data_IF_188666484018
#
_entry.id   IF_188666484018
#
_cell.length_a   1.000
_cell.length_b   1.000
_cell.length_c   1.000
_cell.angle_alpha   90.00
_cell.angle_beta   90.00
_cell.angle_gamma   90.00
#
_symmetry.space_group_name_H-M   'P 1'
#
loop_
_entity.id
_entity.type
_entity.pdbx_description
1 polymer ?
#
# COMPACT_ATOMS: atom_id res chain seq x y z
N UNK A 1 31.86 -2.23 -57.50
CA UNK A 1 30.60 -2.64 -57.03
C UNK A 1 30.53 -2.85 -55.61
N UNK A 2 29.67 -1.82 -54.91
CA UNK A 2 29.29 -1.62 -53.32
C UNK A 2 28.01 -0.75 -53.45
N UNK A 3 26.91 -1.14 -53.74
CA UNK A 3 25.57 0.24 -53.32
C UNK A 3 24.09 -0.82 -53.36
N UNK A 4 24.48 -2.14 -53.20
CA UNK A 4 23.14 -3.29 -53.22
C UNK A 4 22.90 -3.53 -51.64
N UNK A 5 23.80 -2.94 -50.69
CA UNK A 5 23.55 -3.42 -48.88
C UNK A 5 22.32 -2.56 -48.75
N UNK A 6 22.76 -1.57 -48.98
CA UNK A 6 22.46 -0.23 -47.21
C UNK A 6 20.80 -0.07 -47.92
N UNK A 7 19.66 -0.02 -49.43
CA UNK A 7 18.63 -0.12 -49.60
C UNK A 7 17.55 -1.13 -48.47
N UNK A 8 17.75 -2.42 -48.61
CA UNK A 8 17.01 -3.20 -47.65
C UNK A 8 17.04 -2.73 -46.49
N UNK A 9 18.28 -2.38 -45.65
CA UNK A 9 17.90 -1.72 -44.53
C UNK A 9 17.58 -0.53 -43.98
N UNK A 10 17.49 0.70 -44.76
CA UNK A 10 16.76 1.94 -44.80
C UNK A 10 15.44 1.82 -45.04
N UNK A 11 14.69 0.57 -45.75
CA UNK A 11 13.24 0.97 -45.71
C UNK A 11 12.93 -0.20 -44.60
N UNK A 12 13.70 -1.47 -44.29
CA UNK A 12 13.20 -1.77 -42.60
C UNK A 12 12.64 -0.60 -41.66
N UNK A 13 13.63 0.11 -41.16
CA UNK A 13 13.62 1.49 -40.28
C UNK A 13 11.89 1.73 -39.95
N UNK A 14 11.40 2.14 -41.16
CA UNK A 14 10.26 3.15 -40.80
C UNK A 14 8.98 1.58 -40.45
N UNK A 15 9.34 0.14 -40.64
CA UNK A 15 8.54 -0.70 -40.85
C UNK A 15 8.77 -1.22 -39.09
N UNK A 16 9.73 -0.78 -38.49
CA UNK A 16 10.20 -1.93 -37.12
C UNK A 16 9.49 -0.34 -36.45
N UNK A 17 10.10 0.73 -36.88
CA UNK A 17 9.39 2.04 -36.05
C UNK A 17 7.82 2.02 -35.88
N UNK A 18 7.14 1.58 -36.73
CA UNK A 18 5.99 1.64 -36.83
C UNK A 18 5.29 0.48 -35.76
N UNK A 19 5.82 -0.76 -35.86
CA UNK A 19 5.72 -2.38 -34.91
C UNK A 19 6.03 -1.42 -33.57
N UNK A 20 6.85 -0.70 -33.19
CA UNK A 20 7.42 -0.40 -31.78
C UNK A 20 6.34 0.93 -31.54
N UNK A 21 5.74 1.76 -31.97
CA UNK A 21 4.66 2.52 -31.66
C UNK A 21 3.49 1.84 -31.44
N UNK A 22 2.99 0.77 -32.55
CA UNK A 22 1.96 -0.29 -31.89
C UNK A 22 1.91 -0.52 -30.75
N UNK A 23 3.10 -1.15 -30.75
CA UNK A 23 3.80 -2.22 -30.16
C UNK A 23 3.75 -1.49 -28.30
N UNK A 24 4.00 -0.30 -27.96
CA UNK A 24 4.14 0.84 -27.21
C UNK A 24 2.72 1.14 -26.77
N UNK A 25 1.74 1.64 -27.74
CA UNK A 25 0.53 1.68 -27.61
C UNK A 25 -0.28 0.60 -26.92
N UNK A 26 -0.13 -0.69 -27.20
CA UNK A 26 -0.20 -2.02 -26.02
C UNK A 26 -0.10 -2.09 -24.92
N UNK A 27 1.06 -1.88 -25.03
CA UNK A 27 1.80 -1.71 -23.78
C UNK A 27 1.05 -0.62 -22.65
N UNK A 28 0.94 0.56 -23.48
CA UNK A 28 0.05 1.49 -22.81
C UNK A 28 -1.41 1.41 -21.76
N UNK A 29 -2.06 0.77 -23.10
CA UNK A 29 -3.57 0.13 -22.67
C UNK A 29 -3.17 -0.57 -21.52
N UNK A 30 -2.05 -1.57 -21.17
CA UNK A 30 -1.88 -2.52 -20.61
C UNK A 30 -1.84 -2.55 -18.80
N UNK A 31 -1.23 -1.10 -19.41
CA UNK A 31 -0.63 -0.26 -17.55
C UNK A 31 -1.98 0.05 -17.11
N UNK A 32 -3.04 0.89 -17.89
CA UNK A 32 -3.75 1.02 -17.62
C UNK A 32 -5.24 0.38 -17.43
N UNK A 33 -5.19 -0.86 -17.62
CA UNK A 33 -6.37 -1.80 -17.54
C UNK A 33 -5.52 -2.22 -15.97
N UNK A 34 -4.53 -2.97 -16.02
CA UNK A 34 -3.94 -3.15 -14.40
C UNK A 34 -3.91 -1.95 -13.81
N UNK A 35 -4.20 -0.58 -14.30
CA UNK A 35 -4.64 0.09 -12.63
C UNK A 35 -5.84 0.61 -12.30
N UNK A 36 -6.73 0.00 -13.49
CA UNK A 36 -8.14 -0.13 -13.25
C UNK A 36 -8.73 -1.26 -12.31
N UNK A 37 -7.64 -2.26 -12.40
CA UNK A 37 -7.84 -3.61 -12.03
C UNK A 37 -7.87 -3.57 -10.44
N UNK A 38 -6.79 -2.88 -10.51
CA UNK A 38 -5.96 -2.38 -9.21
C UNK A 38 -7.06 -1.60 -8.24
N UNK A 39 -7.33 -0.81 -8.69
CA UNK A 39 -8.76 0.01 -8.43
C UNK A 39 -9.36 -1.02 -7.34
N UNK A 40 -10.08 -1.51 -8.31
CA UNK A 40 -11.30 -2.12 -8.06
C UNK A 40 -10.94 -3.57 -7.27
N UNK A 41 -9.69 -3.87 -7.15
CA UNK A 41 -9.33 -5.00 -5.91
C UNK A 41 -9.24 -4.18 -4.73
N UNK A 42 -8.95 -2.87 -4.73
CA UNK A 42 -8.82 -2.35 -3.80
C UNK A 42 -10.26 -2.02 -3.14
N UNK A 43 -11.15 -1.91 -4.20
CA UNK A 43 -12.50 -1.54 -3.54
C UNK A 43 -13.35 -2.68 -3.00
N UNK A 44 -13.18 -3.61 -3.50
CA UNK A 44 -13.18 -5.08 -2.68
C UNK A 44 -12.42 -5.50 -1.80
N UNK A 45 -11.58 -5.01 -1.40
CA UNK A 45 -10.54 -5.21 -0.48
C UNK A 45 -11.78 -4.16 1.10
N UNK A 46 -11.97 -3.26 0.46
CA UNK A 46 -12.61 -2.19 1.24
C UNK A 46 -14.26 -3.20 1.91
N UNK A 47 -14.70 -3.51 1.02
CA UNK A 47 -16.09 -4.21 1.00
C UNK A 47 -16.28 -5.51 1.68
N UNK A 48 -14.91 -6.33 1.98
CA UNK A 48 -14.92 -7.29 2.20
C UNK A 48 -14.42 -6.96 4.01
N UNK A 49 -13.26 -5.70 4.36
CA UNK A 49 -13.38 -5.56 5.37
C UNK A 49 -14.85 -4.80 6.58
N UNK A 50 -15.09 -4.40 5.96
CA UNK A 50 -16.51 -3.65 6.28
C UNK A 50 -17.68 -4.61 6.35
N UNK A 51 -16.95 -5.92 5.77
CA UNK A 51 -18.16 -7.55 6.45
C UNK A 51 -17.42 -8.29 7.35
N UNK A 52 -16.66 -8.51 7.14
CA UNK A 52 -15.64 -9.22 8.21
C UNK A 52 -14.92 -8.55 9.37
N UNK A 53 -15.66 -9.11 10.69
CA UNK A 53 -15.24 -8.74 11.49
C UNK A 53 -13.52 -8.37 11.84
N UNK A 54 -12.84 -7.64 12.14
CA UNK A 54 -11.35 -7.77 12.83
C UNK A 54 -11.26 -8.92 13.65
N UNK A 55 -10.08 -9.77 13.02
CA UNK A 55 -9.59 -10.57 14.08
C UNK A 55 -10.24 -11.64 13.63
N UNK A 56 -11.40 -11.55 13.13
CA UNK A 56 -12.40 -13.19 12.44
C UNK A 56 -12.44 -13.80 11.84
N UNK A 57 -12.73 -14.92 10.95
CA UNK A 57 -13.00 -15.81 9.65
C UNK A 57 -14.70 -15.40 9.77
N UNK A 58 -14.31 -15.35 8.33
CA UNK A 58 -16.08 -15.48 7.66
C UNK A 58 -16.36 -16.14 6.51
N UNK A 59 -16.42 -17.62 6.49
CA UNK A 59 -16.74 -18.05 4.47
C UNK A 59 -15.16 -18.29 4.51
N UNK A 60 -13.97 -18.60 5.03
CA UNK A 60 -13.18 -18.71 4.28
C UNK A 60 -12.17 -17.86 4.01
N UNK A 61 -12.58 -16.38 4.59
CA UNK A 61 -11.76 -15.44 4.38
C UNK A 61 -11.71 -14.48 6.51
N UNK A 62 -9.94 -13.94 6.17
CA UNK A 62 -9.79 -13.75 7.68
C UNK A 62 -9.66 -12.23 7.40
N UNK A 63 -9.90 -11.45 8.54
CA UNK A 63 -9.74 -10.10 8.04
C UNK A 63 -8.67 -9.84 10.03
N UNK A 64 -7.67 -10.01 9.59
CA UNK A 64 -6.20 -9.86 10.25
C UNK A 64 -6.21 -7.83 10.51
N UNK A 65 -6.29 -7.59 11.87
CA UNK A 65 -6.24 -5.48 12.56
C UNK A 65 -4.79 -5.79 12.93
N UNK A 66 -4.22 -5.23 12.76
CA UNK A 66 -3.14 -4.79 13.37
C UNK A 66 -2.91 -3.03 14.04
N UNK A 67 -3.01 -3.48 14.78
CA UNK A 67 -2.82 -1.78 15.73
C UNK A 67 -1.15 -1.40 15.33
N UNK A 68 -0.94 -0.59 15.77
CA UNK A 68 0.85 0.21 15.68
C UNK A 68 0.42 1.20 16.70
N UNK A 69 0.28 1.20 18.00
CA UNK A 69 1.25 2.18 18.84
C UNK A 69 2.40 2.40 18.58
N UNK A 70 2.93 3.11 18.88
CA UNK A 70 4.30 3.81 18.68
C UNK A 70 5.12 3.60 20.50
N UNK A 71 5.59 2.66 20.12
CA UNK A 71 5.80 1.58 21.80
C UNK A 71 6.97 2.68 22.64
N UNK A 72 8.10 3.10 21.46
CA UNK A 72 8.89 3.70 21.51
C UNK A 72 8.82 5.14 22.01
N UNK A 73 7.64 5.90 21.54
CA UNK A 73 7.36 6.97 21.88
C UNK A 73 6.81 6.78 23.27
N UNK A 74 5.81 5.89 23.35
CA UNK A 74 5.19 5.77 24.95
C UNK A 74 6.06 5.15 25.70
N UNK A 75 7.47 4.52 25.96
CA UNK A 75 8.34 3.90 26.58
C UNK A 75 8.81 5.51 27.02
N UNK A 76 9.54 6.04 25.93
CA UNK A 76 10.08 7.38 25.96
C UNK A 76 9.64 8.62 27.39
N UNK A 77 8.27 8.46 26.71
CA UNK A 77 7.34 9.76 27.45
C UNK A 77 7.03 9.40 29.00
N UNK A 78 6.90 7.84 29.24
CA UNK A 78 6.95 7.30 30.65
C UNK A 78 8.32 7.31 31.29
N UNK A 79 9.34 7.67 30.70
CA UNK A 79 11.24 7.51 31.30
C UNK A 79 10.66 9.49 31.64
N UNK A 80 10.34 9.99 31.12
CA UNK A 80 10.37 11.67 30.94
C UNK A 80 9.53 11.73 32.51
N UNK A 81 8.25 11.45 32.01
CA UNK A 81 6.89 11.40 33.17
C UNK A 81 7.31 10.90 34.56
N UNK A 82 8.10 9.85 34.46
CA UNK A 82 9.14 9.52 35.64
C UNK A 82 9.35 10.35 36.43
N UNK A 83 10.80 10.61 35.67
CA UNK A 83 12.04 11.60 36.23
C UNK A 83 11.41 13.12 36.44
N UNK A 84 10.51 13.95 35.79
CA UNK A 84 10.03 15.51 35.62
C UNK A 84 8.94 15.78 36.15
N UNK A 85 8.29 14.84 36.21
CA UNK A 85 6.38 14.99 36.54
C UNK A 85 6.70 14.84 38.33
N UNK A 86 5.61 15.77 38.79
CA UNK A 86 5.71 15.08 40.48
C UNK A 86 4.77 14.15 40.17
N UNK A 87 4.36 12.90 41.26
CA UNK A 87 3.69 11.51 41.65
C UNK A 87 2.23 12.44 42.03
N UNK A 88 2.28 13.33 42.08
CA UNK A 88 0.62 13.91 42.50
C UNK A 88 0.09 14.24 40.90
N UNK A 89 0.89 14.81 40.13
CA UNK A 89 0.01 15.21 38.56
C UNK A 89 0.58 13.97 37.50
N UNK A 90 1.00 13.01 37.81
CA UNK A 90 1.54 12.02 36.71
C UNK A 90 -0.18 11.22 36.61
N UNK A 91 -1.08 11.22 36.95
CA UNK A 91 -2.73 10.39 36.25
C UNK A 91 -2.86 11.41 35.50
N UNK A 92 -2.74 13.11 35.92
CA UNK A 92 -3.25 13.92 34.99
C UNK A 92 -2.58 14.08 33.09
N UNK A 93 -1.47 13.56 33.80
CA UNK A 93 -0.53 13.89 32.54
C UNK A 93 -0.59 12.53 31.88
N UNK A 94 -0.94 11.68 32.30
CA UNK A 94 -1.00 9.92 31.71
C UNK A 94 -2.71 9.66 30.88
N UNK A 95 -3.44 10.68 31.23
CA UNK A 95 -4.72 11.10 30.53
C UNK A 95 -4.44 11.91 29.13
N UNK A 96 -3.78 12.63 29.32
CA UNK A 96 -3.65 13.74 28.17
C UNK A 96 -2.40 13.09 27.29
N UNK A 97 -1.53 12.21 27.39
CA UNK A 97 -0.80 11.59 26.65
C UNK A 97 -1.27 10.30 25.86
N UNK A 98 -2.79 10.05 26.93
CA UNK A 98 -3.52 9.02 25.80
C UNK A 98 -4.51 9.61 25.23
N UNK A 99 -4.75 10.49 25.60
CA UNK A 99 -5.62 11.70 24.75
C UNK A 99 -5.18 11.94 23.12
N UNK A 100 -3.87 11.83 23.47
CA UNK A 100 -2.93 12.42 22.35
C UNK A 100 -2.41 11.42 21.99
N UNK A 101 -2.52 10.32 22.01
CA UNK A 101 -1.89 9.00 21.19
C UNK A 101 -2.85 8.80 20.01
N UNK A 102 -1.70 8.88 18.91
CA UNK A 102 -2.61 8.50 17.65
C UNK A 102 -2.05 7.00 17.63
N UNK A 103 -3.20 5.62 17.52
CA UNK A 103 -3.58 4.50 17.27
C UNK A 103 -3.58 4.83 15.96
N UNK A 104 -2.90 4.11 14.80
CA UNK A 104 -2.82 3.31 13.76
C UNK A 104 -3.07 2.32 13.40
N UNK A 105 -4.15 1.70 13.17
CA UNK A 105 -5.00 0.20 12.51
C UNK A 105 -4.27 0.59 10.56
N UNK A 106 -4.14 -1.16 10.51
CA UNK A 106 -4.11 -1.73 9.87
C UNK A 106 -4.52 -2.56 8.91
N UNK A 107 -5.07 -3.26 8.08
CA UNK A 107 -6.45 -3.87 7.85
C UNK A 107 -5.75 -4.55 6.46
N UNK A 108 -5.23 -6.14 7.07
CA UNK A 108 -5.14 -6.91 5.78
C UNK A 108 -6.05 -8.21 5.42
N UNK A 109 -6.67 -8.55 4.44
CA UNK A 109 -7.49 -9.76 4.12
C UNK A 109 -6.80 -11.01 3.52
N UNK A 110 -6.82 -12.26 4.29
CA UNK A 110 -6.26 -13.46 3.66
C UNK A 110 -7.28 -14.58 3.53
N UNK A 111 -6.62 -15.46 2.47
CA UNK A 111 -7.40 -16.54 2.66
C UNK A 111 -7.67 -17.41 4.12
N UNK A 112 -8.60 -18.47 5.01
CA UNK A 112 -8.36 -18.86 5.65
C UNK A 112 -7.72 -20.03 5.43
N UNK A 113 -6.71 -20.70 6.13
CA UNK A 113 -6.35 -21.97 6.18
C UNK A 113 -6.70 -22.91 6.93
#
# INVERSE_FOLDING_TARGET
>A
MSSKKASKQDSAIPELFTLYLKTREKEQAAKEALERISVDCDLIKKQLIALVPPNGTLQGVTHKRFERKSVSYAEALKQVTERLIPKTKQAEVAVIVESNTKITYTDKIEAAE
#
